data_IF_065079816474
#
_entry.id   IF_065079816474
#
_cell.length_a   1.000
_cell.length_b   1.000
_cell.length_c   1.000
_cell.angle_alpha   90.00
_cell.angle_beta   90.00
_cell.angle_gamma   90.00
#
_symmetry.space_group_name_H-M   'P 1'
#
loop_
_entity.id
_entity.type
_entity.pdbx_description
1 polymer ?
#
# COMPACT_ATOMS: atom_id res chain seq x y z
N UNK A 1 8.00 19.57 11.46
CA UNK A 1 7.38 19.04 12.77
C UNK A 1 7.45 19.93 14.50
N UNK A 2 6.43 20.83 14.04
CA UNK A 2 6.56 21.87 15.18
C UNK A 2 6.22 21.74 16.87
N UNK A 3 5.51 20.09 17.10
CA UNK A 3 4.65 19.80 18.27
C UNK A 3 5.16 18.62 18.47
N UNK A 4 5.95 17.69 18.96
CA UNK A 4 6.57 16.62 19.18
C UNK A 4 5.50 15.57 18.68
N UNK A 5 4.53 15.54 17.51
CA UNK A 5 3.84 14.72 17.26
C UNK A 5 4.55 13.86 16.57
N UNK A 6 5.16 13.10 16.49
CA UNK A 6 6.40 12.21 15.19
C UNK A 6 5.34 11.51 14.60
N UNK A 7 4.46 10.45 15.39
CA UNK A 7 3.62 9.42 15.30
C UNK A 7 2.71 9.60 14.14
N UNK A 8 1.91 10.73 14.35
CA UNK A 8 0.46 11.19 13.65
C UNK A 8 1.52 11.90 12.39
N UNK A 9 2.58 12.55 12.27
CA UNK A 9 2.96 13.03 11.03
C UNK A 9 3.96 11.70 9.84
N UNK A 10 3.83 10.87 10.87
CA UNK A 10 4.70 9.46 9.79
C UNK A 10 3.20 9.28 9.59
N UNK A 11 2.43 8.90 10.17
CA UNK A 11 1.41 8.56 9.46
C UNK A 11 0.52 9.25 8.50
N UNK A 12 0.52 10.43 8.87
CA UNK A 12 0.21 11.34 7.54
C UNK A 12 0.96 11.16 6.27
N UNK A 13 2.24 10.88 6.29
CA UNK A 13 2.91 10.56 5.01
C UNK A 13 2.96 9.34 4.53
N UNK A 14 2.90 8.15 5.02
CA UNK A 14 2.98 7.19 5.21
C UNK A 14 1.10 7.01 4.24
N UNK A 15 0.17 7.69 4.65
CA UNK A 15 -1.04 7.67 4.01
C UNK A 15 -1.11 8.65 2.40
N UNK A 16 -0.32 9.87 2.85
CA UNK A 16 0.04 10.74 1.22
C UNK A 16 0.65 9.73 0.36
N UNK A 17 1.51 8.79 0.82
CA UNK A 17 2.39 7.85 -0.18
C UNK A 17 1.47 6.58 -0.82
N UNK A 18 0.69 6.94 -0.26
CA UNK A 18 -0.50 5.81 -0.94
C UNK A 18 -0.75 6.32 -2.36
N UNK A 19 -1.54 7.78 -2.41
CA UNK A 19 -1.70 8.58 -2.79
C UNK A 19 -1.06 9.18 -4.53
N UNK A 20 0.31 9.42 -3.67
CA UNK A 20 0.96 10.03 -4.30
C UNK A 20 2.62 8.93 -4.61
N UNK A 21 2.90 8.39 -4.93
CA UNK A 21 3.83 7.15 -4.59
C UNK A 21 5.33 7.80 -5.64
N UNK A 22 5.00 8.42 -6.31
CA UNK A 22 6.06 8.99 -7.05
C UNK A 22 6.73 10.61 -6.77
N UNK A 23 6.07 10.96 -5.70
CA UNK A 23 6.52 12.61 -5.21
C UNK A 23 7.56 12.33 -3.93
N UNK A 24 8.71 12.84 -5.05
CA UNK A 24 10.43 13.10 -4.32
C UNK A 24 10.79 13.40 -3.32
N UNK A 25 10.00 14.70 -2.96
CA UNK A 25 9.52 16.06 -1.87
C UNK A 25 8.80 14.75 -0.80
N UNK A 26 7.93 14.17 -0.86
CA UNK A 26 6.77 13.24 0.12
C UNK A 26 7.80 12.85 0.66
N UNK A 27 8.68 11.71 -0.17
CA UNK A 27 9.24 11.20 0.04
C UNK A 27 10.83 11.23 1.07
N UNK A 28 11.30 12.47 0.38
CA UNK A 28 12.29 13.03 1.02
C UNK A 28 11.69 13.30 2.88
N UNK A 29 10.84 14.09 3.06
CA UNK A 29 10.36 15.00 3.74
C UNK A 29 10.08 13.13 4.48
N UNK A 30 9.37 12.07 4.60
CA UNK A 30 9.08 10.96 4.89
C UNK A 30 10.54 10.30 5.32
N UNK A 31 11.44 10.24 5.04
CA UNK A 31 12.79 9.75 5.23
C UNK A 31 13.74 10.70 6.55
N UNK A 32 13.34 12.27 6.28
CA UNK A 32 13.62 13.08 7.46
C UNK A 32 12.67 12.71 8.34
N UNK A 33 11.33 12.81 8.54
CA UNK A 33 10.92 11.98 9.70
C UNK A 33 11.15 11.02 10.28
N UNK A 34 11.52 9.35 9.64
CA UNK A 34 11.46 8.13 9.92
C UNK A 34 13.36 8.57 10.58
N UNK A 35 14.19 9.61 10.22
CA UNK A 35 15.91 9.59 10.93
C UNK A 35 15.74 10.27 11.98
N UNK A 36 13.91 10.86 12.26
CA UNK A 36 14.22 11.53 13.79
C UNK A 36 13.73 10.94 15.07
N UNK A 37 13.24 9.31 14.61
CA UNK A 37 12.16 8.42 15.36
C UNK A 37 13.53 7.55 15.91
N UNK A 38 13.59 6.70 16.90
CA UNK A 38 14.55 6.08 17.74
C UNK A 38 14.74 4.92 16.77
N UNK A 39 14.00 4.34 16.24
CA UNK A 39 14.02 3.20 15.82
C UNK A 39 13.99 3.13 14.27
N UNK A 40 13.90 4.27 13.55
CA UNK A 40 14.68 4.41 12.39
C UNK A 40 13.97 3.49 11.47
N UNK A 41 12.65 2.97 11.77
CA UNK A 41 12.22 2.03 10.67
C UNK A 41 11.26 2.07 9.38
N UNK A 42 11.72 2.13 8.45
CA UNK A 42 11.49 2.38 6.61
C UNK A 42 9.95 1.62 6.59
N UNK A 43 9.13 2.55 5.79
CA UNK A 43 8.41 1.39 5.21
C UNK A 43 8.43 -0.09 4.71
N UNK A 44 7.90 -0.92 4.92
CA UNK A 44 8.52 -2.66 4.49
C UNK A 44 8.48 -2.16 2.53
N UNK A 45 9.61 -2.77 2.21
CA UNK A 45 10.32 -2.93 1.08
C UNK A 45 8.83 -4.21 0.53
N UNK A 46 8.15 -3.65 -0.53
CA UNK A 46 7.56 -4.70 -1.18
C UNK A 46 8.27 -6.19 -1.53
N UNK A 47 7.84 -7.13 -1.23
CA UNK A 47 8.35 -8.26 -1.57
C UNK A 47 8.14 -8.79 -2.94
N UNK A 48 8.38 -10.31 -2.74
CA UNK A 48 8.94 -10.68 -4.46
C UNK A 48 7.65 -10.30 -5.34
N UNK A 49 6.53 -10.24 -5.54
CA UNK A 49 5.69 -9.69 -6.37
C UNK A 49 5.69 -8.59 -6.77
N UNK A 50 6.20 -7.59 -6.08
CA UNK A 50 6.44 -6.06 -6.70
C UNK A 50 8.15 -6.05 -6.79
N UNK A 51 8.57 -6.67 -6.83
CA UNK A 51 10.04 -6.80 -7.68
C UNK A 51 10.19 -7.45 -9.19
N UNK A 52 8.71 -8.21 -9.12
CA UNK A 52 8.78 -8.75 -10.46
C UNK A 52 7.67 -7.87 -11.21
N UNK A 53 7.14 -7.24 -10.47
CA UNK A 53 6.05 -6.26 -11.01
C UNK A 53 6.50 -4.86 -10.87
N UNK A 54 7.55 -4.48 -10.74
CA UNK A 54 8.28 -3.20 -10.28
C UNK A 54 7.17 -2.22 -11.68
N UNK A 55 6.74 -2.39 -12.56
CA UNK A 55 6.13 -1.54 -13.67
C UNK A 55 4.65 -1.00 -12.89
N UNK A 56 4.11 -1.63 -11.89
CA UNK A 56 2.70 -1.05 -11.33
C UNK A 56 2.90 -0.57 -9.76
N UNK A 57 4.05 -0.91 -8.98
CA UNK A 57 4.82 -0.05 -7.68
C UNK A 57 4.52 1.35 -8.16
N UNK A 58 5.03 2.02 -9.05
CA UNK A 58 5.07 3.45 -9.27
C UNK A 58 3.56 4.11 -9.52
N UNK A 59 2.71 3.39 -10.36
CA UNK A 59 1.32 4.03 -10.56
C UNK A 59 0.68 3.80 -9.62
N UNK A 60 -0.13 5.24 -9.21
CA UNK A 60 -1.26 5.26 -7.90
C UNK A 60 -2.74 4.08 -8.32
N UNK A 61 -2.83 4.32 -7.10
CA UNK A 61 -4.43 2.99 -7.53
C UNK A 61 -5.25 3.67 -8.26
N UNK A 62 -5.52 5.17 -8.26
CA UNK A 62 -6.37 6.21 -9.09
C UNK A 62 -6.22 6.06 -9.94
N UNK A 63 -4.42 6.09 -10.54
CA UNK A 63 -4.48 6.36 -11.93
C UNK A 63 -4.60 4.63 -12.62
N UNK A 64 -4.59 3.65 -12.09
CA UNK A 64 -4.80 2.52 -12.81
C UNK A 64 -5.95 2.64 -12.95
N UNK A 65 -7.62 3.32 -11.71
CA UNK A 65 -8.41 3.27 -12.15
C UNK A 65 -8.69 4.25 -13.58
N UNK A 66 -8.07 5.54 -13.48
CA UNK A 66 -8.32 6.04 -14.71
C UNK A 66 -8.07 5.32 -16.17
N UNK A 67 -6.98 4.84 -16.29
CA UNK A 67 -6.74 4.17 -17.27
C UNK A 67 -7.73 3.24 -17.92
N UNK A 68 -7.85 2.23 -16.53
CA UNK A 68 -9.36 1.32 -16.87
C UNK A 68 -10.67 2.30 -17.14
N UNK A 69 -10.88 3.17 -16.57
CA UNK A 69 -12.25 3.81 -17.60
C UNK A 69 -11.61 4.78 -18.65
N UNK A 70 -10.56 4.64 -19.22
CA UNK A 70 -10.22 5.86 -20.45
C UNK A 70 -10.63 4.29 -21.43
N UNK A 71 -9.32 3.17 -20.91
CA UNK A 71 -9.68 2.15 -22.07
C UNK A 71 -11.05 1.30 -22.22
N UNK A 72 -12.53 1.32 -20.90
CA UNK A 72 -13.13 0.80 -20.88
C UNK A 72 -14.20 1.80 -22.01
N UNK A 73 -13.87 3.03 -22.13
CA UNK A 73 -14.53 4.47 -22.95
C UNK A 73 -14.39 4.16 -24.16
N UNK A 74 -12.66 3.40 -24.48
CA UNK A 74 -12.20 3.45 -25.63
C UNK A 74 -13.02 1.79 -26.37
N UNK A 75 -12.80 1.49 -25.92
CA UNK A 75 -13.73 -0.13 -25.82
C UNK A 75 -14.91 0.19 -26.32
N UNK A 76 -16.18 0.84 -25.56
CA UNK A 76 -17.23 0.59 -25.89
C UNK A 76 -18.00 1.76 -27.36
N UNK A 77 -16.81 2.69 -27.49
CA UNK A 77 -16.46 3.78 -28.14
C UNK A 77 -16.38 2.67 -29.88
N UNK A 78 -15.29 2.07 -29.87
CA UNK A 78 -15.05 1.03 -30.63
C UNK A 78 -16.20 -0.26 -31.33
N UNK A 79 -16.77 -0.24 -29.93
CA UNK A 79 -17.58 -1.70 -30.21
C UNK A 79 -18.89 -0.72 -30.87
N UNK A 80 -19.28 0.33 -30.56
CA UNK A 80 -20.14 1.23 -31.15
C UNK A 80 -19.82 1.31 -32.64
N UNK A 81 -18.75 1.71 -33.17
CA UNK A 81 -18.05 1.80 -34.37
C UNK A 81 -18.22 1.03 -35.14
N UNK A 82 -17.76 -0.16 -34.66
CA UNK A 82 -18.15 -1.52 -35.45
C UNK A 82 -19.39 -2.09 -35.95
N UNK A 83 -20.35 -1.69 -35.37
CA UNK A 83 -21.57 -1.96 -35.71
C UNK A 83 -22.11 -0.57 -37.08
N UNK A 84 -21.29 0.20 -36.87
CA UNK A 84 -21.47 1.43 -37.86
C UNK A 84 -21.24 0.83 -39.06
N UNK A 85 -19.87 0.94 -39.28
CA UNK A 85 -19.13 0.44 -40.28
C UNK A 85 -18.71 -0.96 -41.02
N UNK A 86 -19.09 -1.39 -40.17
CA UNK A 86 -19.15 -3.04 -40.22
C UNK A 86 -17.61 -3.77 -41.04
N UNK A 87 -16.59 -3.07 -41.37
CA UNK A 87 -15.38 -3.46 -42.13
C UNK A 87 -14.72 -4.33 -41.52
N UNK A 88 -14.20 -4.95 -41.87
CA UNK A 88 -12.96 -6.02 -41.17
C UNK A 88 -11.92 -5.60 -40.18
N UNK A 89 -11.30 -4.10 -40.66
CA UNK A 89 -10.15 -3.62 -39.94
C UNK A 89 -11.18 -2.77 -38.82
N UNK A 90 -12.32 -3.27 -38.44
CA UNK A 90 -12.84 -2.92 -37.25
C UNK A 90 -13.48 -4.00 -36.08
N UNK A 91 -13.02 -5.17 -36.73
CA UNK A 91 -13.34 -6.40 -35.84
C UNK A 91 -12.09 -6.53 -35.51
N UNK A 92 -10.29 -6.16 -36.11
CA UNK A 92 -9.41 -6.28 -35.84
C UNK A 92 -9.20 -5.05 -34.36
N UNK A 93 -10.03 -3.85 -34.29
CA UNK A 93 -9.59 -2.92 -33.36
C UNK A 93 -9.97 -3.63 -32.48
N UNK A 94 -11.61 -4.21 -32.39
CA UNK A 94 -12.21 -3.99 -31.05
C UNK A 94 -11.30 -5.57 -30.31
N UNK A 95 -10.81 -6.42 -31.29
CA UNK A 95 -9.79 -7.11 -30.29
C UNK A 95 -8.59 -6.44 -30.00
N UNK A 96 -8.34 -5.89 -30.53
CA UNK A 96 -6.87 -5.23 -29.87
C UNK A 96 -7.23 -4.39 -28.53
N UNK A 97 -8.33 -3.38 -28.52
CA UNK A 97 -9.12 -2.85 -27.82
C UNK A 97 -9.83 -3.60 -26.51
N UNK A 98 -9.85 -4.83 -26.81
CA UNK A 98 -10.50 -5.69 -25.91
C UNK A 98 -8.82 -6.40 -25.29
N UNK A 99 -8.18 -6.79 -25.51
CA UNK A 99 -6.83 -7.09 -25.37
C UNK A 99 -6.39 -6.09 -24.36
N UNK A 100 -6.10 -4.94 -24.80
CA UNK A 100 -5.71 -3.42 -23.50
C UNK A 100 -6.61 -3.36 -22.66
N UNK A 101 -8.09 -3.66 -22.61
CA UNK A 101 -9.00 -3.78 -21.61
C UNK A 101 -8.55 -4.52 -20.34
N UNK A 102 -8.60 -5.83 -20.88
CA UNK A 102 -8.24 -6.84 -20.18
C UNK A 102 -7.27 -6.94 -19.70
N UNK A 103 -5.90 -6.17 -20.10
CA UNK A 103 -4.69 -6.15 -19.25
C UNK A 103 -4.84 -4.81 -18.71
N UNK A 104 -5.55 -3.71 -18.94
CA UNK A 104 -5.52 -3.12 -17.50
C UNK A 104 -6.41 -3.42 -16.40
N UNK A 105 -7.21 -4.10 -16.59
CA UNK A 105 -7.99 -4.73 -15.58
C UNK A 105 -6.97 -5.55 -14.70
N UNK A 106 -6.65 -6.89 -15.26
CA UNK A 106 -5.78 -7.74 -14.46
C UNK A 106 -4.54 -6.75 -13.59
N UNK A 107 -4.09 -5.82 -14.43
CA UNK A 107 -3.16 -4.92 -13.71
C UNK A 107 -3.43 -4.47 -12.70
N UNK A 108 -5.14 -3.36 -12.77
CA UNK A 108 -5.39 -3.12 -11.72
C UNK A 108 -5.90 -4.29 -10.73
N UNK A 109 -6.55 -5.46 -10.74
CA UNK A 109 -6.79 -5.86 -9.76
C UNK A 109 -5.52 -6.46 -9.40
N UNK A 110 -4.09 -6.58 -9.74
CA UNK A 110 -2.96 -6.98 -8.90
C UNK A 110 -2.51 -6.05 -8.08
N UNK A 111 -2.86 -4.67 -8.46
CA UNK A 111 -2.24 -3.64 -7.69
C UNK A 111 -3.49 -3.91 -6.43
N UNK A 112 -4.50 -3.84 -6.41
CA UNK A 112 -5.75 -3.63 -5.23
C UNK A 112 -5.36 -4.67 -4.63
N UNK A 113 -5.00 -5.85 -4.93
CA UNK A 113 -4.86 -7.19 -4.39
C UNK A 113 -3.51 -7.13 -3.25
N UNK A 114 -2.74 -6.25 -3.68
CA UNK A 114 -1.12 -6.15 -3.13
C UNK A 114 -1.48 -4.77 -1.88
N UNK A 115 -1.97 -3.81 -2.69
CA UNK A 115 -2.52 -2.91 -0.99
C UNK A 115 -3.09 -3.42 -0.52
N UNK A 116 -4.83 -4.51 -0.39
CA UNK A 116 -5.43 -4.90 0.24
C UNK A 116 -4.90 -5.93 1.49
N UNK A 117 -3.44 -6.52 0.66
CA UNK A 117 -2.68 -7.80 1.26
C UNK A 117 -1.75 -6.39 2.70
N UNK A 118 -1.45 -5.60 1.99
CA UNK A 118 -0.41 -4.70 2.64
C UNK A 118 -1.02 -3.61 3.58
N UNK A 119 -1.43 -3.90 5.11
CA UNK A 119 -2.11 -3.46 5.99
C UNK A 119 -0.20 -2.84 6.45
N UNK A 120 -0.16 -1.23 6.17
CA UNK A 120 0.87 -0.66 6.97
C UNK A 120 0.29 0.08 8.53
N UNK A 121 0.76 0.14 9.64
CA UNK A 121 0.75 0.91 10.55
C UNK A 121 1.27 1.53 11.09
N UNK A 122 1.52 2.31 11.94
CA UNK A 122 2.28 3.56 12.69
C UNK A 122 2.13 3.32 14.02
N UNK A 123 3.18 3.22 14.88
CA UNK A 123 2.58 3.10 16.31
C UNK A 123 2.53 4.75 17.04
N UNK A 124 1.70 5.08 17.35
CA UNK A 124 1.14 6.24 18.31
C UNK A 124 1.68 6.34 19.69
N UNK A 125 1.66 5.21 20.39
CA UNK A 125 2.39 5.36 21.74
C UNK A 125 3.79 5.21 21.81
N UNK A 126 4.40 6.46 22.57
CA UNK A 126 5.63 6.95 23.00
C UNK A 126 6.66 5.59 22.87
N UNK A 127 6.17 4.67 23.85
CA UNK A 127 7.05 3.13 23.74
C UNK A 127 6.00 1.71 24.11
N UNK A 128 5.74 0.94 23.60
CA UNK A 128 5.31 -0.32 23.02
C UNK A 128 6.08 -1.61 23.19
N UNK A 129 6.07 -2.54 24.26
CA UNK A 129 6.14 -4.29 24.36
C UNK A 129 5.64 -4.50 23.40
N UNK A 130 6.51 -5.10 22.43
CA UNK A 130 5.42 -6.53 21.36
C UNK A 130 5.68 -7.98 21.82
N UNK A 131 4.98 -8.55 21.95
CA UNK A 131 4.48 -9.89 22.87
C UNK A 131 4.82 -10.71 21.74
N UNK A 132 5.64 -12.26 22.58
CA UNK A 132 5.38 -13.22 21.61
C UNK A 132 3.73 -13.90 21.05
N UNK A 133 2.91 -13.74 22.42
CA UNK A 133 1.45 -13.85 21.88
C UNK A 133 0.42 -13.33 23.06
N UNK A 134 -0.67 -13.16 22.80
CA UNK A 134 -2.21 -12.44 23.33
C UNK A 134 -2.10 -12.38 24.85
N UNK A 135 -1.78 -13.52 25.62
CA UNK A 135 -1.63 -13.22 26.71
C UNK A 135 -0.76 -12.46 27.72
N UNK A 136 -1.36 -11.84 28.85
CA UNK A 136 -1.03 -10.90 29.73
C UNK A 136 0.53 -11.40 30.45
N UNK A 137 0.82 -12.61 30.56
CA UNK A 137 2.13 -13.46 31.14
C UNK A 137 3.08 -13.25 30.38
N UNK A 138 2.83 -13.48 28.84
CA UNK A 138 3.98 -13.06 28.05
C UNK A 138 5.11 -12.15 27.92
N UNK A 139 6.78 -12.62 27.69
CA UNK A 139 7.57 -12.13 27.52
C UNK A 139 7.46 -11.44 26.07
N UNK A 140 7.96 -10.14 26.47
CA UNK A 140 8.21 -9.06 25.60
C UNK A 140 9.42 -9.42 24.52
N UNK A 141 9.48 -9.58 23.46
CA UNK A 141 10.25 -9.62 22.50
C UNK A 141 11.01 -8.47 22.17
N UNK A 142 10.75 -7.36 22.16
CA UNK A 142 11.25 -5.98 22.40
C UNK A 142 10.54 -5.15 22.41
N UNK A 143 10.95 -3.66 22.00
CA UNK A 143 9.97 -2.68 22.40
C UNK A 143 10.03 -1.59 20.96
N UNK A 144 8.95 -1.40 20.91
CA UNK A 144 8.84 0.12 19.60
C UNK A 144 8.35 0.90 20.21
N UNK A 145 9.23 2.10 19.58
CA UNK A 145 8.34 3.13 19.89
C UNK A 145 7.62 4.27 18.91
N UNK A 146 7.31 5.85 19.13
CA UNK A 146 6.60 6.42 18.95
C UNK A 146 6.96 7.11 17.46
N UNK A 147 6.48 6.51 15.98
CA UNK A 147 6.68 6.60 14.87
C UNK A 147 7.12 5.39 13.96
N UNK A 148 7.12 4.28 14.91
CA UNK A 148 7.64 2.66 14.29
C UNK A 148 6.55 2.52 13.06
N UNK A 149 7.14 2.50 11.62
CA UNK A 149 5.95 2.04 10.98
C UNK A 149 6.43 0.41 10.85
N UNK A 150 4.90 0.04 10.52
CA UNK A 150 5.15 -1.79 11.30
C UNK A 150 4.10 -2.33 9.74
N UNK A 151 4.27 -3.95 9.52
CA UNK A 151 2.90 -4.54 8.76
C UNK A 151 2.19 -4.77 9.89
N UNK A 152 1.10 -4.90 9.56
CA UNK A 152 -0.16 -5.92 10.26
C UNK A 152 -0.12 -6.44 9.54
N UNK A 153 -0.61 -8.13 10.08
CA UNK A 153 -0.90 -9.14 9.35
C UNK A 153 -1.87 -10.03 9.64
N UNK A 154 -2.59 -9.27 11.03
CA UNK A 154 -4.38 -9.61 11.27
C UNK A 154 -4.46 -9.05 12.36
N UNK A 155 -5.43 -9.09 12.62
CA UNK A 155 -6.15 -8.40 13.69
C UNK A 155 -7.37 -9.05 14.44
N UNK A 156 -7.05 -9.21 15.78
CA UNK A 156 -7.78 -10.75 16.35
C UNK A 156 -8.48 -9.95 17.72
N UNK A 157 -9.45 -9.75 17.98
CA UNK A 157 -9.87 -8.85 19.29
C UNK A 157 -9.45 -7.63 19.25
N UNK A 158 -8.63 -7.16 20.25
CA UNK A 158 -7.85 -5.95 21.14
C UNK A 158 -6.61 -6.04 20.34
N UNK A 159 -6.11 -7.35 19.96
CA UNK A 159 -4.39 -7.69 19.15
C UNK A 159 -4.61 -7.28 18.23
N UNK A 160 -3.18 -7.04 17.60
CA UNK A 160 -2.91 -7.05 16.13
C UNK A 160 -1.56 -7.93 16.12
N UNK A 161 -1.35 -8.95 15.58
CA UNK A 161 0.08 -9.25 14.66
C UNK A 161 0.92 -8.85 13.82
N UNK A 162 1.87 -8.17 14.22
CA UNK A 162 2.82 -7.21 12.89
C UNK A 162 4.41 -8.11 13.18
N UNK A 163 4.52 -6.90 12.30
CA UNK A 163 5.89 -7.55 11.80
C UNK A 163 6.81 -6.08 11.30
N UNK A 164 7.87 -5.97 11.79
CA UNK A 164 8.74 -4.77 11.90
C UNK A 164 9.74 -5.11 10.42
N UNK A 165 10.17 -6.34 10.22
CA UNK A 165 11.05 -6.94 9.59
C UNK A 165 10.99 -8.63 9.36
N UNK A 166 11.31 -9.19 7.74
CA UNK A 166 11.20 -10.45 8.06
C UNK A 166 11.50 -11.28 9.54
N UNK A 167 11.85 -10.98 10.31
CA UNK A 167 13.08 -11.87 11.16
C UNK A 167 11.67 -11.40 12.46
N UNK A 168 11.08 -10.28 12.53
CA UNK A 168 10.81 -9.88 13.97
C UNK A 168 9.35 -9.06 13.56
N UNK A 169 8.61 -10.47 14.31
CA UNK A 169 7.30 -10.34 14.56
C UNK A 169 6.42 -10.46 15.86
N UNK A 170 5.16 -10.47 15.98
CA UNK A 170 4.99 -10.38 17.30
C UNK A 170 3.59 -9.97 17.50
N UNK A 171 2.94 -9.21 18.62
CA UNK A 171 1.59 -9.11 19.29
C UNK A 171 1.58 -7.91 19.71
N UNK A 172 0.82 -6.75 19.48
CA UNK A 172 0.32 -5.76 20.07
C UNK A 172 -0.80 -5.27 20.32
N UNK A 173 -1.00 -4.81 21.43
CA UNK A 173 -2.51 -4.00 21.58
C UNK A 173 -2.76 -3.02 20.09
N UNK A 174 -4.35 -3.10 19.51
CA UNK A 174 -4.74 -2.46 18.63
C UNK A 174 -5.11 -0.96 19.33
N UNK A 175 -4.92 -0.58 20.09
CA UNK A 175 -4.86 0.83 20.42
C UNK A 175 -3.90 1.12 20.50
N UNK A 176 -2.84 1.21 20.20
CA UNK A 176 -1.34 1.78 19.77
C UNK A 176 -1.07 1.75 18.75
N UNK A 177 -2.00 1.26 17.64
CA UNK A 177 -1.96 1.78 16.10
C UNK A 177 -2.75 2.46 15.30
N UNK A 178 -2.06 3.77 14.15
CA UNK A 178 -3.07 4.17 14.02
C UNK A 178 -2.79 3.88 12.61
N UNK A 179 -3.42 3.63 11.59
CA UNK A 179 -3.63 2.94 9.93
C UNK A 179 -3.95 4.77 8.96
#
# INVERSE_FOLDING_TARGET
>A
MRLGNTGSAILNYVRARSFLPRNENLDANLRYAINQTQDRLSPPRGGVISSLLFWIDPVSLIEHFEILLLSNIIFWCVCIGSLYYRKPSWRSLKKISMTILLLAFFSTGIKYYLLSKQKTGVITDKIIGVKSDRNTQNVTLFELHEGAIISVNQEDGEWAHISVDTDKTGWIPIGSISY
#
